data_IF_140860173729
#
_entry.id   IF_140860173729
#
_cell.length_a   1.000
_cell.length_b   1.000
_cell.length_c   1.000
_cell.angle_alpha   90.00
_cell.angle_beta   90.00
_cell.angle_gamma   90.00
#
_symmetry.space_group_name_H-M   'P 1'
#
loop_
_entity.id
_entity.type
_entity.pdbx_description
1 polymer ?
#
# COMPACT_ATOMS: atom_id res chain seq x y z
N UNK A 1 -9.12 -16.18 -19.44
CA UNK A 1 -10.19 -17.16 -19.86
C UNK A 1 -11.68 -17.23 -19.88
N UNK A 2 -11.67 -16.55 -18.89
CA UNK A 2 -13.66 -16.07 -18.55
C UNK A 2 -14.22 -15.59 -19.54
N UNK A 3 -13.67 -14.68 -20.17
CA UNK A 3 -14.45 -13.34 -21.01
C UNK A 3 -14.57 -13.98 -22.58
N UNK A 4 -13.92 -15.17 -22.49
CA UNK A 4 -14.20 -15.93 -24.16
C UNK A 4 -15.35 -16.56 -24.27
N UNK A 5 -15.78 -17.20 -23.10
CA UNK A 5 -16.44 -17.87 -22.71
C UNK A 5 -18.18 -17.27 -22.67
N UNK A 6 -18.27 -16.26 -22.02
CA UNK A 6 -19.13 -15.20 -22.33
C UNK A 6 -19.68 -14.87 -23.57
N UNK A 7 -18.94 -14.34 -24.49
CA UNK A 7 -19.36 -14.19 -25.47
C UNK A 7 -19.63 -15.51 -26.28
N UNK A 8 -19.28 -16.64 -26.21
CA UNK A 8 -20.02 -18.13 -26.92
C UNK A 8 -21.37 -18.83 -26.05
N UNK A 9 -21.28 -18.01 -25.32
CA UNK A 9 -23.24 -18.04 -24.57
C UNK A 9 -24.08 -16.93 -24.63
N UNK A 10 -23.52 -15.78 -25.29
CA UNK A 10 -24.91 -14.81 -25.68
C UNK A 10 -25.34 -14.45 -24.30
N UNK A 11 -24.31 -14.11 -23.25
CA UNK A 11 -24.65 -13.46 -21.83
C UNK A 11 -24.92 -11.29 -21.75
N UNK A 12 -25.72 -11.12 -21.96
CA UNK A 12 -25.91 -9.69 -21.64
C UNK A 12 -24.67 -8.88 -21.13
N UNK A 13 -24.27 -9.60 -20.21
CA UNK A 13 -23.06 -9.10 -19.61
C UNK A 13 -22.19 -9.06 -20.47
N UNK A 14 -21.37 -9.67 -21.25
CA UNK A 14 -20.39 -9.61 -21.76
C UNK A 14 -19.08 -9.54 -21.18
N UNK A 15 -17.87 -8.41 -21.35
CA UNK A 15 -16.92 -8.09 -20.50
C UNK A 15 -17.12 -7.81 -18.99
N UNK A 16 -18.13 -7.80 -18.67
CA UNK A 16 -18.29 -7.58 -16.74
C UNK A 16 -18.75 -8.88 -16.31
N UNK A 17 -18.64 -10.05 -17.23
CA UNK A 17 -19.08 -11.23 -16.47
C UNK A 17 -17.99 -11.60 -15.54
N UNK A 18 -16.95 -11.23 -15.04
CA UNK A 18 -15.52 -11.04 -14.62
C UNK A 18 -15.46 -10.02 -13.86
N UNK A 19 -14.70 -9.05 -13.15
CA UNK A 19 -13.60 -7.88 -12.94
C UNK A 19 -12.24 -8.31 -13.42
N UNK A 20 -11.93 -7.76 -14.70
CA UNK A 20 -10.72 -6.87 -14.60
C UNK A 20 -11.16 -8.00 -16.35
N UNK A 21 -11.98 -7.30 -17.20
CA UNK A 21 -12.44 -7.00 -18.39
C UNK A 21 -10.69 -5.54 -19.21
N UNK A 22 -10.93 -5.99 -20.48
CA UNK A 22 -9.98 -4.85 -20.81
C UNK A 22 -10.85 -3.71 -21.44
N UNK A 23 -11.91 -3.61 -21.37
CA UNK A 23 -12.89 -2.79 -21.61
C UNK A 23 -13.68 -2.30 -20.19
N UNK A 24 -12.98 -1.41 -19.42
CA UNK A 24 -13.70 -0.94 -18.50
C UNK A 24 -13.47 -0.91 -17.29
N UNK A 25 -13.26 0.70 -16.43
CA UNK A 25 -13.19 0.92 -14.89
C UNK A 25 -11.52 1.15 -15.10
N UNK A 26 -10.73 1.72 -14.52
CA UNK A 26 -9.48 2.10 -14.17
C UNK A 26 -9.83 2.01 -12.57
N UNK A 27 -9.77 0.74 -12.00
CA UNK A 27 -10.18 0.71 -10.93
C UNK A 27 -8.85 1.34 -9.86
N UNK A 28 -7.39 1.69 -10.39
CA UNK A 28 -6.67 2.10 -9.28
C UNK A 28 -7.45 3.76 -9.20
N UNK A 29 -7.67 4.55 -10.50
CA UNK A 29 -7.63 5.94 -10.49
C UNK A 29 -9.52 5.91 -9.53
N UNK A 30 -9.85 5.35 -9.18
CA UNK A 30 -11.69 5.32 -8.65
C UNK A 30 -10.88 5.15 -7.21
N UNK A 31 -10.11 3.74 -6.72
CA UNK A 31 -9.53 3.77 -5.23
C UNK A 31 -10.86 2.79 -4.33
N UNK A 32 -12.01 2.28 -5.11
CA UNK A 32 -12.86 2.13 -4.77
C UNK A 32 -12.91 1.30 -3.47
N UNK A 33 -12.36 0.12 -3.23
CA UNK A 33 -12.07 -1.13 -2.79
C UNK A 33 -10.89 -0.09 -1.27
N UNK A 34 -9.60 0.73 -1.74
CA UNK A 34 -9.47 0.69 -0.64
C UNK A 34 -10.16 1.98 0.08
N UNK A 35 -11.14 2.79 -0.30
CA UNK A 35 -12.07 3.84 0.30
C UNK A 35 -13.02 2.89 1.22
N UNK A 36 -13.34 1.88 0.44
CA UNK A 36 -14.34 0.86 1.56
C UNK A 36 -13.67 0.70 2.52
N UNK A 37 -12.48 -0.05 2.73
CA UNK A 37 -12.01 -0.50 3.80
C UNK A 37 -11.42 0.29 4.86
N UNK A 38 -11.30 1.49 4.62
CA UNK A 38 -10.63 2.70 5.14
C UNK A 38 -12.28 3.33 5.94
N UNK A 39 -13.24 3.29 5.42
CA UNK A 39 -14.20 3.92 6.59
C UNK A 39 -14.22 3.12 7.48
N UNK A 40 -13.82 1.29 7.30
CA UNK A 40 -13.50 0.59 8.75
C UNK A 40 -12.60 0.76 9.78
N UNK A 41 -11.30 0.82 9.16
CA UNK A 41 -10.11 1.78 9.54
C UNK A 41 -10.71 2.91 10.50
N UNK A 42 -11.13 4.29 10.00
CA UNK A 42 -11.50 5.11 10.45
C UNK A 42 -12.57 4.98 11.50
N UNK A 43 -13.66 4.33 11.27
CA UNK A 43 -14.49 4.13 12.65
C UNK A 43 -13.42 3.16 13.69
N UNK A 44 -13.03 2.44 13.68
CA UNK A 44 -12.31 1.36 14.55
C UNK A 44 -10.99 2.86 15.35
N UNK A 45 -10.64 3.22 14.93
CA UNK A 45 -9.73 4.38 15.37
C UNK A 45 -10.73 5.71 16.44
N UNK A 46 -11.77 5.78 15.75
CA UNK A 46 -12.51 6.91 16.50
C UNK A 46 -13.21 6.44 17.81
N UNK A 47 -13.42 5.00 17.85
CA UNK A 47 -14.13 3.95 18.93
C UNK A 47 -12.41 3.89 19.98
N UNK A 48 -11.90 4.42 19.40
CA UNK A 48 -10.29 4.01 20.38
C UNK A 48 -10.27 5.39 20.92
N UNK A 49 -11.12 6.71 20.33
CA UNK A 49 -10.49 8.38 20.81
C UNK A 49 -9.80 8.74 19.68
N UNK A 50 -9.30 8.31 18.98
CA UNK A 50 -7.79 9.03 17.65
C UNK A 50 -8.52 9.33 16.87
N UNK A 51 -8.13 10.41 15.89
CA UNK A 51 -8.52 11.18 14.79
C UNK A 51 -7.19 11.21 13.94
N UNK A 52 -6.96 9.97 13.39
CA UNK A 52 -6.46 9.17 12.20
C UNK A 52 -6.38 10.32 10.76
N UNK A 53 -7.33 11.07 10.70
CA UNK A 53 -7.43 12.00 9.57
C UNK A 53 -6.59 13.37 10.00
N UNK A 54 -6.96 13.77 11.23
CA UNK A 54 -6.41 15.11 10.96
C UNK A 54 -5.68 15.81 12.27
N UNK A 55 -4.92 14.79 13.27
CA UNK A 55 -4.36 14.72 14.12
C UNK A 55 -3.10 13.76 14.70
N UNK A 56 -3.60 12.32 14.84
CA UNK A 56 -3.12 11.20 15.55
C UNK A 56 -2.26 10.29 14.46
N UNK A 57 -0.86 10.56 14.99
CA UNK A 57 0.39 9.44 13.98
C UNK A 57 -0.24 8.22 14.45
N UNK A 58 -0.12 7.18 13.41
CA UNK A 58 -0.32 5.78 13.77
C UNK A 58 0.55 5.12 13.04
N UNK A 59 0.93 3.91 13.59
CA UNK A 59 1.94 3.11 12.75
C UNK A 59 1.04 1.50 11.37
N UNK A 60 1.71 1.76 10.78
CA UNK A 60 1.27 0.25 10.33
C UNK A 60 2.33 -0.44 9.62
N UNK A 61 1.86 -1.94 9.12
CA UNK A 61 2.40 -2.86 8.61
C UNK A 61 1.52 -3.22 7.36
N UNK A 62 2.14 -3.37 6.24
CA UNK A 62 1.40 -3.69 4.86
C UNK A 62 2.07 -4.72 3.95
N UNK A 63 0.54 -5.22 3.35
CA UNK A 63 1.23 -6.21 2.72
C UNK A 63 1.11 -5.79 0.88
N UNK A 64 1.45 -5.38 0.42
CA UNK A 64 1.28 -4.88 -1.18
C UNK A 64 2.85 -3.64 -1.51
N UNK A 65 2.60 -3.30 -2.27
CA UNK A 65 3.48 -1.89 -2.62
C UNK A 65 2.64 -0.68 -3.49
N UNK A 66 3.37 0.75 -3.42
CA UNK A 66 2.54 1.94 -3.88
C UNK A 66 2.04 1.54 -5.65
N UNK A 67 2.66 0.91 -6.30
CA UNK A 67 2.34 0.52 -7.59
C UNK A 67 0.78 -0.13 -7.46
N UNK A 68 -0.10 -0.94 -6.47
CA UNK A 68 -1.06 -1.43 -6.14
C UNK A 68 -2.06 -0.74 -5.65
N UNK A 69 -3.08 -0.99 -6.57
CA UNK A 69 -4.70 -0.54 -6.47
C UNK A 69 -4.63 -0.35 -5.04
N UNK A 70 -5.37 -1.43 -4.12
CA UNK A 70 -5.65 -1.07 -2.85
C UNK A 70 -4.75 -0.92 -2.10
N UNK A 71 -3.15 -1.08 -1.83
CA UNK A 71 -2.33 -0.79 -0.91
C UNK A 71 -2.03 0.70 -1.21
N UNK A 72 -1.79 1.04 -3.13
CA UNK A 72 -1.07 2.43 -2.85
C UNK A 72 -2.47 3.33 -2.38
N UNK A 73 -3.68 3.18 -2.99
CA UNK A 73 -4.34 3.96 -2.80
C UNK A 73 -4.70 4.25 -0.80
N UNK A 74 -4.79 2.98 -0.54
CA UNK A 74 -5.04 3.01 1.04
C UNK A 74 -4.18 3.71 1.48
N UNK A 75 -2.46 3.74 1.22
CA UNK A 75 -1.72 4.40 2.02
C UNK A 75 -1.55 6.46 1.96
N UNK A 76 -2.52 6.53 1.08
CA UNK A 76 -2.57 8.30 0.73
C UNK A 76 -3.81 8.01 1.10
N UNK A 77 -4.76 7.68 1.98
CA UNK A 77 -6.12 8.01 2.79
C UNK A 77 -5.82 8.72 3.81
N UNK A 78 -4.32 8.87 4.32
CA UNK A 78 -4.52 9.59 5.64
C UNK A 78 -2.44 9.79 5.35
N UNK A 79 -2.27 11.54 5.69
CA UNK A 79 -0.80 12.06 6.20
C UNK A 79 -0.45 11.51 7.09
N UNK A 80 -1.38 10.72 8.77
CA UNK A 80 -0.64 10.31 9.34
C UNK A 80 -0.25 9.19 9.68
N UNK A 81 -0.08 8.27 8.45
CA UNK A 81 0.34 6.95 8.35
C UNK A 81 2.03 6.88 8.46
N UNK A 82 2.20 5.92 9.57
CA UNK A 82 3.37 6.17 9.75
C UNK A 82 3.83 4.15 9.54
N UNK A 83 4.26 3.95 7.94
CA UNK A 83 4.39 2.68 7.53
C UNK A 83 5.67 2.52 7.59
N UNK A 84 5.61 1.16 8.84
CA UNK A 84 6.87 0.80 9.06
C UNK A 84 7.51 -0.12 8.85
N UNK A 85 6.71 -1.07 8.13
CA UNK A 85 6.84 -2.44 7.17
C UNK A 85 6.09 -2.27 6.49
N UNK A 86 6.60 -3.09 5.03
CA UNK A 86 5.46 -3.73 4.12
C UNK A 86 6.43 -4.96 3.64
N UNK A 87 5.58 -5.81 3.08
CA UNK A 87 6.30 -6.54 1.92
C UNK A 87 5.35 -6.97 0.60
N UNK A 88 6.04 -7.41 -0.49
CA UNK A 88 5.32 -7.69 -2.01
C UNK A 88 6.12 -9.32 -2.38
N UNK A 89 6.02 -9.22 -3.32
CA UNK A 89 6.68 -10.40 -4.33
C UNK A 89 8.08 -10.32 -4.35
N UNK A 90 8.63 -8.86 -4.04
CA UNK A 90 10.03 -8.54 -4.65
C UNK A 90 10.58 -8.62 -3.59
N UNK A 91 10.43 -8.06 -2.70
CA UNK A 91 11.35 -6.57 -1.71
C UNK A 91 9.82 -6.71 0.07
N UNK A 92 11.09 -6.37 0.77
CA UNK A 92 10.68 -6.15 2.26
C UNK A 92 11.54 -4.76 2.32
N UNK A 93 10.31 -3.96 2.72
CA UNK A 93 10.41 -2.25 3.10
C UNK A 93 10.24 -2.46 3.97
N UNK A 94 11.31 -1.60 5.21
CA UNK A 94 11.44 -1.14 6.72
C UNK A 94 11.89 -0.08 6.69
N UNK A 95 11.00 0.86 7.86
CA UNK A 95 11.24 2.32 8.56
C UNK A 95 10.93 1.97 9.67
N UNK A 96 11.79 1.83 10.60
CA UNK A 96 11.86 2.10 12.16
C UNK A 96 11.02 3.13 12.53
N UNK A 97 10.99 4.73 12.06
CA UNK A 97 10.65 5.71 12.42
C UNK A 97 10.10 6.45 11.24
N UNK A 98 9.20 6.32 10.38
CA UNK A 98 8.93 7.47 9.06
C UNK A 98 8.59 8.64 9.91
N UNK A 99 9.05 9.86 9.33
CA UNK A 99 8.12 11.09 9.34
C UNK A 99 7.18 11.24 8.64
N UNK A 100 5.57 11.22 9.00
CA UNK A 100 4.08 10.83 8.36
C UNK A 100 4.27 11.57 7.07
N UNK A 101 4.82 13.04 7.35
CA UNK A 101 4.32 14.28 5.90
C UNK A 101 5.64 13.97 5.09
N UNK A 102 7.10 13.57 5.47
CA UNK A 102 7.88 13.34 4.10
C UNK A 102 7.52 11.91 3.28
N UNK A 103 7.21 10.97 4.04
CA UNK A 103 6.60 9.35 3.75
C UNK A 103 5.90 9.79 3.23
N UNK A 104 4.95 10.60 3.22
CA UNK A 104 3.33 10.33 2.62
C UNK A 104 3.95 10.81 0.96
N UNK A 105 4.75 12.12 1.11
CA UNK A 105 5.43 12.75 -0.42
C UNK A 105 5.82 11.22 -1.06
N UNK A 106 6.45 10.75 -0.41
CA UNK A 106 7.55 9.65 -1.11
C UNK A 106 6.87 8.72 -1.84
N UNK A 107 5.20 7.98 -0.74
CA UNK A 107 4.44 7.12 -1.11
C UNK A 107 3.38 7.70 -2.11
N UNK A 108 3.05 9.05 -2.97
CA UNK A 108 2.50 9.75 -3.47
C UNK A 108 3.30 9.92 -4.58
N UNK A 109 4.83 9.93 -4.90
CA UNK A 109 5.74 9.92 -5.80
C UNK A 109 5.45 9.04 -6.26
N UNK A 110 5.54 7.89 -5.77
CA UNK A 110 5.75 6.09 -6.19
C UNK A 110 4.38 5.98 -6.54
N UNK A 111 3.41 6.26 -6.13
CA UNK A 111 1.95 5.64 -6.50
C UNK A 111 2.14 6.24 -8.42
N UNK A 112 2.34 7.62 -8.03
CA UNK A 112 2.33 8.17 -9.70
C UNK A 112 2.94 7.63 -10.54
N UNK A 113 4.79 7.15 -10.24
CA UNK A 113 5.52 6.40 -11.23
C UNK A 113 4.95 5.20 -11.28
N UNK A 114 5.50 5.02 -12.78
CA UNK A 114 4.86 4.21 -13.55
C UNK A 114 5.45 2.93 -13.66
N UNK A 115 4.90 1.70 -12.59
CA UNK A 115 5.44 0.25 -13.18
C UNK A 115 6.15 0.79 -11.56
N UNK A 116 6.64 1.64 -10.79
CA UNK A 116 7.17 1.64 -9.72
C UNK A 116 7.29 0.42 -8.63
N UNK A 117 8.35 0.10 -7.86
CA UNK A 117 8.57 -0.71 -6.71
C UNK A 117 9.15 -0.15 -5.57
N UNK A 118 8.88 -0.76 -4.20
CA UNK A 118 10.17 -0.66 -3.54
C UNK A 118 11.19 -0.08 -3.39
N UNK A 119 11.96 -0.89 -4.29
CA UNK A 119 13.74 -0.35 -4.77
C UNK A 119 13.67 1.33 -5.22
N UNK A 120 12.67 2.22 -6.12
CA UNK A 120 12.42 3.29 -6.54
C UNK A 120 12.26 4.13 -5.28
N UNK A 121 11.92 3.70 -3.88
CA UNK A 121 11.84 4.41 -2.67
C UNK A 121 13.04 5.31 -2.58
N UNK A 122 12.93 6.58 -2.57
CA UNK A 122 14.22 7.59 -2.08
C UNK A 122 14.97 7.19 -0.40
N UNK A 123 15.77 6.18 -0.14
CA UNK A 123 16.31 5.80 0.50
C UNK A 123 17.22 7.04 1.61
N UNK A 124 17.21 8.01 0.41
CA UNK A 124 17.53 8.85 1.78
C UNK A 124 16.34 9.86 2.87
N UNK A 125 15.07 9.45 2.53
CA UNK A 125 14.35 9.68 3.07
C UNK A 125 13.92 8.45 4.71
N UNK A 126 14.35 7.39 4.47
CA UNK A 126 14.19 6.56 5.38
C UNK A 126 14.33 6.70 6.34
N UNK A 127 14.31 6.66 7.82
CA UNK A 127 14.53 6.93 9.02
C UNK A 127 15.74 6.58 9.48
N UNK A 128 16.78 6.42 10.75
CA UNK A 128 17.80 5.65 10.66
C UNK A 128 17.61 3.92 11.19
N UNK A 129 18.24 3.37 10.77
CA UNK A 129 18.15 1.62 10.36
C UNK A 129 16.96 1.21 9.47
N UNK A 130 16.18 2.32 8.80
CA UNK A 130 15.27 2.02 7.42
C UNK A 130 16.50 1.40 5.97
N UNK A 131 15.42 0.65 5.54
CA UNK A 131 16.25 -0.42 4.29
C UNK A 131 15.23 -0.83 3.26
N UNK A 132 15.64 -1.38 2.29
CA UNK A 132 14.37 -1.86 1.62
C UNK A 132 15.49 -3.12 1.24
N UNK A 133 14.95 -4.79 1.02
CA UNK A 133 15.70 -5.58 1.15
C UNK A 133 14.63 -6.43 0.18
N UNK A 134 15.97 -7.28 -0.91
CA UNK A 134 15.21 -8.06 -1.58
C UNK A 134 14.23 -9.49 -0.99
N UNK A 135 13.45 -9.71 -1.56
CA UNK A 135 12.79 -11.15 -0.69
C UNK A 135 13.64 -12.33 -0.74
N UNK A 136 14.42 -12.40 -1.71
CA UNK A 136 14.96 -13.55 -2.42
C UNK A 136 16.61 -13.43 -1.19
N UNK A 137 16.30 -12.35 -0.59
CA UNK A 137 17.99 -12.58 0.18
C UNK A 137 17.49 -13.57 1.16
N UNK A 138 18.56 -14.53 1.20
CA UNK A 138 19.13 -15.52 2.30
C UNK A 138 18.79 -15.41 3.99
N UNK A 139 19.03 -13.99 3.89
CA UNK A 139 19.32 -13.76 5.60
C UNK A 139 19.35 -12.58 5.17
N UNK A 140 18.26 -11.45 6.15
CA UNK A 140 18.73 -10.05 6.47
C UNK A 140 18.91 -9.87 7.70
N UNK A 141 19.83 -8.85 8.35
CA UNK A 141 20.48 -8.12 9.54
C UNK A 141 19.77 -7.02 9.57
N UNK A 142 19.02 -7.15 9.88
CA UNK A 142 17.92 -5.84 10.91
C UNK A 142 19.23 -4.74 11.23
N UNK A 143 18.93 -3.45 11.85
CA UNK A 143 19.63 -2.55 12.42
C UNK A 143 19.03 -3.01 14.00
N UNK A 144 19.47 -2.78 14.67
CA UNK A 144 18.58 -2.31 16.49
C UNK A 144 17.06 -1.27 16.45
N UNK A 145 17.51 -0.64 15.47
CA UNK A 145 16.35 0.38 15.21
C UNK A 145 14.68 -0.16 14.18
N UNK A 146 15.58 -0.93 13.64
CA UNK A 146 14.70 -1.65 12.75
C UNK A 146 14.01 -3.03 13.42
N UNK A 147 14.57 -3.61 14.46
CA UNK A 147 14.34 -4.67 15.69
C UNK A 147 13.01 -3.92 16.44
N UNK A 148 13.15 -2.96 16.91
CA UNK A 148 12.91 -1.81 17.92
C UNK A 148 11.55 -1.36 17.37
N UNK A 149 11.32 -0.76 15.98
CA UNK A 149 10.39 -0.32 15.27
C UNK A 149 8.95 -1.57 14.94
N UNK A 150 9.47 -2.93 14.73
CA UNK A 150 9.04 -4.20 14.59
C UNK A 150 8.30 -4.56 15.58
N UNK A 151 9.16 -4.41 16.48
CA UNK A 151 8.75 -5.45 18.12
C UNK A 151 7.17 -4.58 18.72
N UNK A 152 5.94 -4.67 18.41
CA UNK A 152 5.16 -4.14 19.12
C UNK A 152 4.86 -5.27 20.09
#
# INVERSE_FOLDING_TARGET
MANGIAKEFGFWLGDAFASGGSAGYDHKKMGITARGAWESVKRQFRELGMDIQQRDDFTVVGIGDMSGDVFGNGMLLSRHIKLVAAFNHLHIFIDPNPDPEISYRERERLFNLPRSSWDDYDNSLLSAGGAVYPRTAKSIRLSPEAQAGIRH
#
